data_IF_328999815640
#
_entry.id   IF_328999815640
#
_cell.length_a   1.000
_cell.length_b   1.000
_cell.length_c   1.000
_cell.angle_alpha   90.00
_cell.angle_beta   90.00
_cell.angle_gamma   90.00
#
_symmetry.space_group_name_H-M   'P 1'
#
loop_
_entity.id
_entity.type
_entity.pdbx_description
1 polymer ?
#
# COMPACT_ATOMS: atom_id res chain seq x y z
N UNK A 1 5.12 -8.96 -5.72
CA UNK A 1 4.78 -8.04 -6.88
C UNK A 1 6.11 -6.90 -6.16
N UNK A 2 5.05 -6.37 -4.95
CA UNK A 2 5.03 -5.05 -4.17
C UNK A 2 7.19 -5.15 -4.23
N UNK A 3 7.36 -5.74 -3.16
CA UNK A 3 8.40 -6.46 -3.14
C UNK A 3 9.64 -6.02 -4.36
N UNK A 4 9.44 -6.30 -4.97
CA UNK A 4 9.73 -5.54 -6.86
C UNK A 4 10.11 -4.52 -7.14
N UNK A 5 8.65 -4.31 -7.19
CA UNK A 5 8.83 -3.16 -7.22
C UNK A 5 9.17 -1.75 -6.90
N UNK A 6 9.61 -1.96 -5.15
CA UNK A 6 9.45 -0.84 -4.30
C UNK A 6 10.67 -0.09 -4.64
N UNK A 7 11.96 -0.83 -4.93
CA UNK A 7 13.46 -0.29 -5.00
C UNK A 7 13.32 0.89 -6.71
N UNK A 8 12.66 0.01 -7.58
CA UNK A 8 12.13 0.91 -8.84
C UNK A 8 11.16 2.34 -8.50
N UNK A 9 9.98 2.18 -7.57
CA UNK A 9 9.56 3.38 -7.56
C UNK A 9 10.11 4.36 -6.60
N UNK A 10 11.94 3.73 -5.50
CA UNK A 10 12.08 4.88 -5.04
C UNK A 10 13.18 5.87 -5.92
N UNK A 11 13.60 4.82 -6.91
CA UNK A 11 14.43 5.52 -7.69
C UNK A 11 13.40 6.30 -8.63
N UNK A 12 12.03 6.42 -8.92
CA UNK A 12 11.19 7.04 -9.94
C UNK A 12 11.14 8.23 -9.17
N UNK A 13 10.86 7.89 -7.87
CA UNK A 13 10.68 9.38 -7.20
C UNK A 13 11.26 10.39 -7.07
N UNK A 14 12.39 9.78 -6.49
CA UNK A 14 14.08 10.62 -6.82
C UNK A 14 13.80 11.85 -7.92
N UNK A 15 13.50 11.04 -9.17
CA UNK A 15 13.92 11.66 -10.36
C UNK A 15 12.59 12.71 -10.58
N UNK A 16 11.25 12.37 -10.34
CA UNK A 16 10.01 12.70 -11.18
C UNK A 16 9.45 13.56 -10.38
N UNK A 17 9.84 13.34 -8.43
CA UNK A 17 9.22 13.89 -7.44
C UNK A 17 8.09 13.17 -6.80
N UNK A 18 7.35 13.30 -6.06
CA UNK A 18 6.30 12.68 -4.78
C UNK A 18 4.88 12.31 -5.26
N UNK A 19 4.63 13.46 -6.26
CA UNK A 19 2.93 13.41 -6.35
C UNK A 19 2.43 12.76 -7.74
N UNK A 20 3.60 12.56 -8.79
CA UNK A 20 3.21 11.80 -9.96
C UNK A 20 3.36 10.37 -10.22
N UNK A 21 4.11 10.00 -8.96
CA UNK A 21 4.43 8.50 -9.00
C UNK A 21 3.06 7.90 -8.03
N UNK A 22 2.46 8.75 -7.00
CA UNK A 22 1.95 8.65 -6.36
C UNK A 22 0.15 8.18 -7.07
N UNK A 23 -0.06 10.01 -8.04
CA UNK A 23 -1.32 9.58 -8.58
C UNK A 23 -1.05 8.55 -9.58
N UNK A 24 -0.20 7.60 -9.82
CA UNK A 24 -0.31 6.69 -10.86
C UNK A 24 -0.59 5.45 -9.87
N UNK A 25 -0.22 5.26 -8.94
CA UNK A 25 0.53 4.12 -8.02
C UNK A 25 -1.43 4.34 -7.83
N UNK A 26 -1.84 4.59 -7.29
CA UNK A 26 -3.43 5.32 -7.10
C UNK A 26 -4.86 5.21 -7.96
N UNK A 27 -4.25 5.53 -9.33
CA UNK A 27 -4.65 5.45 -10.40
C UNK A 27 -4.85 3.82 -10.53
N UNK A 28 -3.31 3.17 -10.72
CA UNK A 28 -3.52 1.78 -10.60
C UNK A 28 -3.98 0.98 -9.75
N UNK A 29 -3.98 1.45 -8.27
CA UNK A 29 -5.01 0.82 -7.26
C UNK A 29 -6.41 0.54 -7.99
N UNK A 30 -7.02 1.73 -8.50
CA UNK A 30 -8.44 1.49 -8.21
C UNK A 30 -8.62 1.03 -10.04
N UNK A 31 -7.76 0.96 -11.05
CA UNK A 31 -8.01 0.50 -12.41
C UNK A 31 -7.84 -1.44 -11.33
N UNK A 32 -7.41 -1.92 -11.17
CA UNK A 32 -6.92 -3.53 -10.45
C UNK A 32 -7.87 -3.84 -9.48
N UNK A 33 -8.49 -3.10 -8.64
CA UNK A 33 -9.30 -3.34 -7.67
C UNK A 33 -10.67 -3.36 -8.64
N UNK A 34 -11.12 -2.31 -9.90
CA UNK A 34 -12.44 -2.64 -10.15
C UNK A 34 -12.32 -3.98 -11.66
N UNK A 35 -11.17 -4.03 -11.69
CA UNK A 35 -10.84 -5.26 -12.60
C UNK A 35 -11.09 -6.55 -11.61
N UNK A 36 -10.90 -6.03 -10.46
CA UNK A 36 -10.87 -7.69 -9.43
C UNK A 36 -12.04 -8.06 -9.32
N UNK A 37 -12.94 -6.81 -9.04
CA UNK A 37 -14.39 -6.89 -8.78
C UNK A 37 -15.22 -7.63 -9.78
N UNK A 38 -15.26 -7.00 -10.89
CA UNK A 38 -15.08 -7.82 -12.11
C UNK A 38 -15.24 -9.36 -12.66
N UNK A 39 -14.14 -9.40 -12.23
CA UNK A 39 -13.01 -10.28 -12.25
C UNK A 39 -14.08 -11.74 -12.37
N UNK A 40 -13.66 -12.91 -12.79
CA UNK A 40 -14.62 -14.50 -12.74
C UNK A 40 -13.55 -15.46 -13.01
N UNK A 41 -12.42 -15.16 -13.85
CA UNK A 41 -11.41 -15.61 -13.86
C UNK A 41 -9.86 -15.90 -13.25
N UNK A 42 -9.44 -17.32 -12.72
CA UNK A 42 -8.47 -17.21 -12.42
C UNK A 42 -7.04 -16.44 -12.77
N UNK A 43 -7.07 -16.45 -14.37
CA UNK A 43 -5.72 -15.67 -14.50
C UNK A 43 -5.92 -13.79 -14.06
N UNK A 44 -7.03 -13.48 -14.59
CA UNK A 44 -7.92 -12.14 -14.54
C UNK A 44 -7.47 -11.72 -12.96
N UNK A 45 -7.91 -12.84 -12.14
CA UNK A 45 -7.64 -12.05 -10.45
C UNK A 45 -5.91 -11.90 -10.48
N UNK A 46 -5.34 -12.88 -10.46
CA UNK A 46 -4.15 -13.20 -10.40
C UNK A 46 -3.32 -11.81 -10.74
N UNK A 47 -3.85 -11.80 -12.17
CA UNK A 47 -3.06 -10.23 -12.85
C UNK A 47 -3.23 -9.00 -12.35
N UNK A 48 -4.99 -9.14 -12.05
CA UNK A 48 -5.53 -7.61 -11.11
C UNK A 48 -4.66 -7.66 -9.82
N UNK A 49 -4.32 -8.80 -8.73
CA UNK A 49 -3.50 -8.21 -7.58
C UNK A 49 -1.84 -8.27 -8.08
N UNK A 50 -1.13 -8.75 -9.44
CA UNK A 50 -0.09 -8.25 -9.69
C UNK A 50 0.02 -6.89 -9.47
N UNK A 51 -1.18 -6.40 -10.04
CA UNK A 51 -1.11 -5.06 -10.61
C UNK A 51 -1.48 -4.21 -9.53
N UNK A 52 -2.53 -4.74 -8.51
CA UNK A 52 -2.24 -4.14 -7.43
C UNK A 52 -1.46 -4.08 -6.60
N UNK A 53 -0.03 -4.88 -6.35
CA UNK A 53 0.58 -4.99 -5.58
C UNK A 53 2.00 -3.89 -6.14
N UNK A 54 1.65 -3.56 -7.88
CA UNK A 54 2.80 -2.43 -8.27
C UNK A 54 1.96 -1.09 -7.76
N UNK A 55 0.67 -0.98 -7.74
CA UNK A 55 0.24 0.45 -7.50
C UNK A 55 0.28 1.04 -6.27
N UNK A 56 0.34 -0.42 -4.82
CA UNK A 56 0.92 -0.30 -3.87
C UNK A 56 1.65 0.20 -3.14
N UNK A 57 2.73 -0.35 -4.01
CA UNK A 57 4.38 -0.35 -4.51
C UNK A 57 4.48 1.97 -4.15
N UNK A 58 4.32 1.64 -5.26
CA UNK A 58 4.36 3.29 -5.49
C UNK A 58 3.30 4.37 -4.77
N UNK A 59 1.93 3.94 -4.44
CA UNK A 59 1.21 4.77 -4.02
C UNK A 59 2.08 4.79 -2.04
N UNK A 60 2.79 3.74 -1.55
CA UNK A 60 3.12 3.63 0.24
C UNK A 60 4.23 4.71 -0.08
N UNK A 61 5.17 3.94 -1.04
CA UNK A 61 6.80 4.68 -1.23
C UNK A 61 6.51 6.00 -1.48
N UNK A 62 5.65 7.24 -2.58
CA UNK A 62 5.28 7.79 -2.48
C UNK A 62 4.68 8.97 -1.53
N UNK A 63 4.20 8.19 -0.69
CA UNK A 63 3.20 9.37 0.41
C UNK A 63 4.13 9.34 1.99
N UNK A 64 4.96 8.03 2.00
CA UNK A 64 5.94 8.01 2.94
C UNK A 64 6.88 9.06 2.62
N UNK A 65 7.29 9.25 1.58
CA UNK A 65 8.42 10.22 1.22
C UNK A 65 8.05 11.23 1.19
N UNK A 66 6.51 12.09 0.66
CA UNK A 66 5.79 13.11 0.67
C UNK A 66 6.08 13.27 2.55
N UNK A 67 5.60 12.59 3.34
CA UNK A 67 5.66 13.13 4.82
C UNK A 67 6.66 13.21 5.00
N UNK A 68 7.89 12.77 4.98
CA UNK A 68 9.27 12.57 5.23
C UNK A 68 9.78 13.84 4.74
N UNK A 69 9.81 14.59 3.60
CA UNK A 69 9.90 15.73 2.72
C UNK A 69 9.35 17.28 2.97
N UNK A 70 8.02 16.86 3.70
CA UNK A 70 7.08 17.70 3.94
C UNK A 70 7.67 18.53 5.59
N UNK A 71 7.91 17.46 6.50
CA UNK A 71 8.08 17.99 7.59
C UNK A 71 9.86 17.91 7.85
N UNK A 72 10.23 19.30 8.00
CA UNK A 72 11.97 19.11 8.01
C UNK A 72 11.91 19.20 9.79
N UNK A 73 11.24 19.25 10.43
CA UNK A 73 11.68 19.19 11.77
C UNK A 73 11.74 17.45 12.18
N UNK A 74 12.54 17.07 12.90
CA UNK A 74 12.78 15.62 13.06
C UNK A 74 11.52 14.96 14.31
N UNK A 75 11.34 16.17 15.14
CA UNK A 75 10.07 15.85 15.66
C UNK A 75 9.38 15.88 15.56
N UNK A 76 8.79 16.92 14.97
CA UNK A 76 7.63 17.20 13.84
C UNK A 76 7.42 15.89 12.71
N UNK A 77 8.51 15.17 11.67
CA UNK A 77 8.77 14.35 10.79
C UNK A 77 7.85 13.12 11.48
N UNK A 78 8.98 12.42 12.99
CA UNK A 78 8.29 11.35 13.46
C UNK A 78 6.92 11.04 13.82
N UNK A 79 6.44 12.45 14.42
CA UNK A 79 4.80 12.71 15.03
C UNK A 79 3.86 12.08 13.70
N UNK A 80 4.09 12.98 12.59
CA UNK A 80 3.67 12.56 11.16
C UNK A 80 3.75 11.38 10.79
N UNK A 81 4.90 10.38 10.55
CA UNK A 81 4.95 9.28 10.50
C UNK A 81 4.19 8.51 11.23
N UNK A 82 4.67 8.25 12.46
CA UNK A 82 4.11 7.66 13.75
C UNK A 82 2.16 7.60 13.58
N UNK A 83 1.59 8.80 13.19
CA UNK A 83 0.24 8.82 12.67
C UNK A 83 -0.20 8.46 11.87
N UNK A 84 0.46 8.48 10.68
CA UNK A 84 0.51 7.76 9.15
C UNK A 84 -0.18 6.01 9.52
N UNK A 85 1.20 5.53 10.38
CA UNK A 85 2.03 4.25 10.65
C UNK A 85 0.39 3.84 11.76
N UNK A 86 -0.03 4.89 12.21
CA UNK A 86 -0.69 4.28 12.58
C UNK A 86 -2.39 4.01 12.25
N UNK A 87 -2.86 4.70 11.15
CA UNK A 87 -3.86 4.75 10.35
C UNK A 87 -3.41 3.60 9.89
N UNK A 88 -2.13 3.30 9.56
CA UNK A 88 -2.05 1.69 8.42
C UNK A 88 -2.40 1.18 9.36
N UNK A 89 -2.06 0.77 10.59
CA UNK A 89 -2.51 -0.43 11.37
C UNK A 89 -4.28 -0.54 11.85
N UNK A 90 -4.71 0.87 11.85
CA UNK A 90 -6.25 1.01 12.35
C UNK A 90 -6.63 0.36 10.87
N UNK A 91 -6.40 0.61 9.74
CA UNK A 91 -6.62 -0.18 8.39
C UNK A 91 -6.86 -1.34 8.40
N UNK A 92 -5.50 -1.98 8.96
CA UNK A 92 -5.20 -3.26 8.87
C UNK A 92 -6.14 -4.37 9.96
N UNK A 93 -6.58 -3.15 11.02
CA UNK A 93 -7.45 -3.58 12.05
C UNK A 93 -9.21 -3.78 11.63
N UNK A 94 -9.55 -2.14 10.92
CA UNK A 94 -11.09 -2.80 9.99
C UNK A 94 -11.11 -3.53 9.08
N UNK A 95 -10.40 -3.62 8.40
CA UNK A 95 -10.45 -4.12 6.95
C UNK A 95 -11.24 -5.63 6.52
N UNK A 96 -10.56 -6.62 7.85
CA UNK A 96 -11.13 -7.65 7.89
C UNK A 96 -12.50 -7.78 8.08
N UNK A 97 -12.43 -7.64 9.51
CA UNK A 97 -14.69 -7.60 9.72
C UNK A 97 -15.33 -6.64 8.77
N UNK A 98 -15.11 -5.50 8.40
CA UNK A 98 -15.81 -4.70 7.22
C UNK A 98 -16.10 -5.89 5.93
N UNK A 99 -15.05 -6.63 5.23
CA UNK A 99 -14.31 -6.78 4.14
C UNK A 99 -15.73 -8.32 4.44
N UNK A 100 -15.19 -9.09 5.51
CA UNK A 100 -16.03 -10.21 5.65
C UNK A 100 -17.23 -9.75 5.98
N UNK A 101 -18.23 -8.60 6.70
CA UNK A 101 -19.18 -8.83 6.47
C UNK A 101 -20.36 -8.58 5.73
N UNK A 102 -19.52 -7.55 4.30
CA UNK A 102 -20.10 -6.87 2.95
C UNK A 102 -19.60 -8.00 2.35
N UNK A 103 -18.88 -9.00 2.36
CA UNK A 103 -18.73 -10.25 1.28
C UNK A 103 -19.63 -11.10 1.40
N UNK A 104 -20.01 -11.28 2.79
CA UNK A 104 -20.98 -12.19 3.31
C UNK A 104 -22.82 -12.19 2.53
N UNK A 105 -22.79 -10.68 3.14
CA UNK A 105 -24.26 -9.99 2.99
C UNK A 105 -24.65 -9.51 1.32
N UNK A 106 -23.68 -8.45 0.61
CA UNK A 106 -23.50 -7.94 -0.63
C UNK A 106 -22.73 -8.58 -1.48
N UNK A 107 -22.44 -9.50 -1.34
CA UNK A 107 -21.62 -10.39 -2.53
C UNK A 107 -20.00 -10.13 -2.59
N UNK A 108 -19.11 -10.61 -3.46
CA UNK A 108 -17.98 -10.25 -3.73
C UNK A 108 -17.40 -8.89 -4.30
N UNK A 109 -18.31 -8.65 -5.06
CA UNK A 109 -18.19 -7.14 -5.59
C UNK A 109 -18.07 -6.17 -4.98
N UNK A 110 -18.70 -6.28 -3.81
CA UNK A 110 -19.26 -4.68 -2.94
C UNK A 110 -18.38 -4.39 -2.08
N UNK A 111 -17.06 -5.35 -1.75
CA UNK A 111 -16.09 -5.14 -0.65
C UNK A 111 -14.92 -3.97 -1.87
N UNK A 112 -14.75 -4.73 -3.03
CA UNK A 112 -13.84 -4.48 -3.92
C UNK A 112 -14.11 -2.79 -4.66
N UNK A 113 -16.14 -2.73 -5.44
CA UNK A 113 -16.24 -1.61 -5.92
C UNK A 113 -15.91 -0.50 -4.71
N UNK A 114 -16.09 -0.63 -2.72
CA UNK A 114 -16.35 0.28 -1.92
C UNK A 114 -14.44 0.32 -1.94
N UNK A 115 -13.75 -0.37 -1.98
CA UNK A 115 -12.45 -0.33 -2.01
C UNK A 115 -11.80 0.50 -3.46
N UNK A 116 -12.28 0.38 -4.44
CA UNK A 116 -12.28 1.10 -5.77
C UNK A 116 -12.51 2.95 -5.32
N UNK A 117 -14.04 2.94 -5.01
CA UNK A 117 -14.46 3.97 -4.81
C UNK A 117 -13.29 4.80 -3.39
N UNK A 118 -12.91 4.35 -2.40
CA UNK A 118 -12.52 5.13 -1.40
C UNK A 118 -11.10 5.09 -2.25
N UNK A 119 -10.54 4.47 -2.79
CA UNK A 119 -8.95 4.75 -3.70
C UNK A 119 -8.95 6.17 -5.09
N UNK A 120 -10.66 5.98 -5.56
CA UNK A 120 -11.08 7.25 -6.61
C UNK A 120 -11.14 8.66 -5.48
N UNK A 121 -11.72 8.68 -4.19
CA UNK A 121 -11.74 9.99 -3.15
C UNK A 121 -10.23 10.15 -2.75
N UNK A 122 -9.28 9.07 -2.72
CA UNK A 122 -8.64 9.47 -2.16
C UNK A 122 -7.54 9.86 -3.22
N UNK A 123 -7.38 9.53 -4.52
CA UNK A 123 -6.74 10.29 -5.38
C UNK A 123 -7.30 11.79 -5.95
N UNK A 124 -8.59 11.74 -5.87
CA UNK A 124 -9.37 13.28 -6.15
C UNK A 124 -9.21 14.06 -4.95
N UNK A 125 -8.91 13.81 -3.76
CA UNK A 125 -8.51 14.74 -2.25
C UNK A 125 -6.82 15.12 -2.96
N UNK A 126 -6.04 14.16 -3.41
CA UNK A 126 -4.40 14.20 -3.82
C UNK A 126 -4.61 15.26 -4.44
N UNK A 127 -5.28 15.22 -5.87
CA UNK A 127 -5.70 16.52 -7.16
C UNK A 127 -5.49 17.79 -6.19
N UNK A 128 -6.54 18.01 -4.86
CA UNK A 128 -6.70 18.80 -4.61
C UNK A 128 -5.97 19.26 -3.86
N UNK A 129 -4.96 18.61 -3.39
CA UNK A 129 -3.44 19.08 -2.05
C UNK A 129 -2.69 19.09 -3.10
N UNK A 130 -2.58 18.45 -4.00
CA UNK A 130 -1.51 18.66 -4.90
C UNK A 130 -0.90 20.12 -5.86
N UNK A 131 0.18 20.28 -5.40
CA UNK A 131 1.21 22.04 -6.19
C UNK A 131 0.39 21.63 -7.68
N UNK A 132 0.79 22.65 -8.40
CA UNK A 132 0.59 22.93 -10.01
C UNK A 132 1.66 21.92 -10.40
N UNK A 133 1.84 21.34 -10.97
CA UNK A 133 2.79 20.28 -11.70
C UNK A 133 3.60 21.10 -12.18
N UNK A 134 4.10 21.93 -12.62
CA UNK A 134 5.08 23.18 -13.01
C UNK A 134 5.57 23.35 -11.91
N UNK A 135 5.38 23.76 -10.55
CA UNK A 135 6.05 23.80 -9.28
C UNK A 135 7.14 22.21 -8.94
N UNK A 136 6.32 21.18 -9.22
CA UNK A 136 7.28 19.81 -8.88
C UNK A 136 8.04 19.85 -9.57
N UNK A 137 8.10 20.37 -11.20
CA UNK A 137 8.88 19.75 -11.94
C UNK A 137 10.27 21.51 -11.63
N UNK A 138 10.30 21.90 -10.85
CA UNK A 138 11.24 22.88 -10.93
C UNK A 138 11.86 22.57 -9.54
N UNK A 139 10.86 22.00 -8.47
CA UNK A 139 11.58 21.90 -6.89
C UNK A 139 12.18 20.38 -7.62
N UNK A 140 12.03 19.48 -8.13
CA UNK A 140 12.65 18.23 -8.90
C UNK A 140 13.97 18.55 -9.29
N UNK A 141 14.16 19.70 -10.26
CA UNK A 141 15.24 20.34 -10.70
C UNK A 141 15.92 21.15 -9.98
N UNK A 142 15.76 21.18 -8.42
CA UNK A 142 16.42 21.55 -7.37
C UNK A 142 18.00 20.31 -6.76
N UNK A 143 18.81 20.82 -6.78
CA UNK A 143 20.19 19.92 -6.59
C UNK A 143 19.62 19.11 -4.98
N UNK A 144 19.39 18.21 -5.43
CA UNK A 144 19.14 17.11 -3.75
C UNK A 144 20.81 16.89 -3.60
N UNK A 145 20.52 16.47 -2.06
CA UNK A 145 21.62 16.49 -1.66
C UNK A 145 22.09 15.03 -2.06
N UNK A 146 23.23 14.54 -2.07
CA UNK A 146 23.42 12.87 -2.75
C UNK A 146 23.31 12.63 -1.82
N UNK A 147 22.16 11.41 -2.61
CA UNK A 147 21.30 10.31 -2.43
C UNK A 147 22.30 9.12 -2.14
N UNK A 148 22.40 8.45 -1.21
CA UNK A 148 23.05 7.78 -0.99
C UNK A 148 22.89 5.86 -1.78
N UNK A 149 23.41 5.64 -2.80
CA UNK A 149 22.89 4.48 -3.63
C UNK A 149 22.39 3.85 -2.75
N UNK A 150 20.97 3.21 -3.45
CA UNK A 150 20.32 2.42 -2.60
C UNK A 150 21.18 0.51 -2.47
N UNK A 151 21.87 0.91 -3.61
CA UNK A 151 23.36 -0.41 -3.36
C UNK A 151 23.67 -0.45 -2.41
N UNK A 152 24.38 0.59 -1.85
CA UNK A 152 25.16 0.81 -0.75
C UNK A 152 24.69 0.71 0.68
N UNK A 153 23.45 0.86 0.53
CA UNK A 153 22.84 0.80 1.92
C UNK A 153 22.35 -1.16 1.77
N UNK A 154 21.83 -1.41 0.71
CA UNK A 154 21.51 -2.52 0.86
C UNK A 154 22.62 -3.72 1.54
N UNK A 155 24.20 -2.95 0.75
CA UNK A 155 25.37 -3.64 1.40
C UNK A 155 25.80 -3.12 2.73
N UNK A 156 24.92 -2.83 3.67
CA UNK A 156 25.18 -2.10 4.87
C UNK A 156 24.56 -3.57 5.93
N UNK A 157 25.96 -4.08 6.55
CA UNK A 157 25.53 -5.37 6.78
C UNK A 157 24.17 -5.16 8.49
N UNK A 158 24.39 -3.90 8.71
CA UNK A 158 23.05 -3.83 10.18
C UNK A 158 22.01 -3.43 9.25
N UNK A 159 21.78 -3.02 7.93
CA UNK A 159 20.27 -2.70 6.98
C UNK A 159 19.83 -4.06 6.57
N UNK A 160 21.16 -4.68 5.95
CA UNK A 160 20.79 -6.05 5.75
C UNK A 160 20.15 -7.14 6.53
N UNK A 161 21.06 -7.20 8.10
CA UNK A 161 20.75 -7.69 9.24
C UNK A 161 18.66 -7.42 9.35
N UNK A 162 18.40 -6.38 9.37
CA UNK A 162 17.22 -5.35 9.69
C UNK A 162 15.85 -5.77 8.91
N UNK A 163 16.12 -5.65 7.77
CA UNK A 163 15.88 -6.05 6.64
C UNK A 163 15.08 -7.17 6.37
N UNK A 164 16.09 -8.00 6.97
CA UNK A 164 16.30 -9.42 6.55
C UNK A 164 14.75 -10.10 7.51
N UNK A 165 15.22 -9.65 8.93
CA UNK A 165 14.52 -9.78 9.99
C UNK A 165 13.14 -9.26 9.62
N UNK A 166 12.82 -7.93 9.38
CA UNK A 166 11.40 -7.35 8.80
C UNK A 166 10.64 -8.34 7.80
N UNK A 167 11.78 -8.84 6.41
CA UNK A 167 10.75 -9.84 5.67
C UNK A 167 10.43 -11.27 6.23
N UNK A 168 11.43 -11.57 7.43
CA UNK A 168 11.10 -12.87 7.74
C UNK A 168 9.32 -13.06 8.98
N UNK A 169 9.95 -11.95 9.27
CA UNK A 169 8.53 -11.43 10.22
C UNK A 169 6.91 -11.30 9.18
N UNK A 170 7.33 -10.44 8.11
CA UNK A 170 6.24 -10.61 7.14
C UNK A 170 6.17 -11.56 6.27
N UNK A 171 7.01 -12.78 6.05
CA UNK A 171 6.89 -14.12 5.29
C UNK A 171 6.10 -14.63 6.80
N UNK A 172 6.33 -14.84 7.67
CA UNK A 172 5.59 -15.69 8.67
C UNK A 172 3.76 -14.85 8.88
N UNK A 173 3.56 -14.05 8.73
CA UNK A 173 2.12 -13.43 8.92
C UNK A 173 1.54 -13.67 7.54
N UNK A 174 2.07 -13.49 6.35
CA UNK A 174 1.75 -13.69 5.34
C UNK A 174 1.16 -15.19 4.47
N UNK A 175 1.62 -16.41 5.71
CA UNK A 175 1.25 -17.77 5.56
C UNK A 175 0.22 -17.69 6.80
N UNK A 176 0.50 -16.99 7.83
CA UNK A 176 -0.47 -17.26 8.87
C UNK A 176 -1.56 -16.58 8.49
N UNK A 177 -2.06 -16.16 7.76
CA UNK A 177 -3.61 -15.06 7.26
C UNK A 177 -3.92 -16.34 6.31
N UNK A 178 -3.86 -16.65 5.69
CA UNK A 178 -4.68 -17.79 5.07
C UNK A 178 -4.93 -18.76 5.14
N UNK A 179 -3.54 -19.28 6.37
CA UNK A 179 -3.79 -20.95 6.80
C UNK A 179 -4.93 -20.61 7.72
N UNK A 180 -5.01 -19.77 8.68
CA UNK A 180 -6.07 -19.17 9.97
C UNK A 180 -7.19 -19.05 9.22
N UNK A 181 -7.70 -18.74 8.12
CA UNK A 181 -8.96 -18.40 7.71
C UNK A 181 -9.46 -19.89 7.45
N UNK A 182 -8.69 -20.72 6.37
CA UNK A 182 -9.39 -21.91 5.98
C UNK A 182 -9.18 -22.96 7.53
N UNK A 183 -8.62 -22.96 8.21
CA UNK A 183 -8.83 -23.52 9.57
C UNK A 183 -9.76 -23.48 10.16
N UNK A 184 -10.35 -22.09 10.34
CA UNK A 184 -11.25 -21.52 10.89
C UNK A 184 -12.64 -21.84 9.95
N UNK A 185 -12.58 -21.93 8.98
CA UNK A 185 -14.20 -22.26 7.98
C UNK A 185 -13.95 -23.83 8.41
N UNK A 186 -13.06 -24.43 7.94
CA UNK A 186 -13.08 -26.26 8.56
C UNK A 186 -13.65 -26.55 9.75
N UNK A 187 -13.39 -25.75 10.82
CA UNK A 187 -13.03 -26.45 12.50
C UNK A 187 -14.07 -25.77 13.46
N UNK A 188 -14.80 -24.01 12.32
CA UNK A 188 -15.33 -22.92 13.81
C UNK A 188 -16.41 -22.42 13.30
N UNK A 189 -16.39 -21.91 11.87
CA UNK A 189 -17.16 -21.40 11.46
C UNK A 189 -17.85 -21.50 9.72
N UNK A 190 -18.36 -21.26 8.89
CA UNK A 190 -18.05 -21.23 7.66
C UNK A 190 -19.36 -19.43 7.14
N UNK A 191 -19.84 -19.19 8.45
CA UNK A 191 -19.81 -17.68 8.23
C UNK A 191 -19.02 -16.55 8.43
N UNK A 192 -18.91 -16.21 6.95
CA UNK A 192 -17.44 -15.06 6.71
C UNK A 192 -17.36 -13.70 7.68
N UNK A 193 -18.43 -13.35 8.10
CA UNK A 193 -18.68 -12.23 9.28
C UNK A 193 -18.06 -12.52 10.33
N UNK A 194 -18.17 -13.75 10.63
CA UNK A 194 -17.67 -14.61 12.18
C UNK A 194 -15.84 -14.49 12.49
N UNK A 195 -15.39 -14.87 11.02
CA UNK A 195 -13.93 -15.16 10.76
C UNK A 195 -13.40 -13.96 10.36
N UNK A 196 -13.78 -12.41 9.76
CA UNK A 196 -13.82 -11.53 10.18
C UNK A 196 -14.06 -10.68 11.63
N UNK A 197 -14.72 -11.28 12.44
CA UNK A 197 -14.67 -10.59 13.37
C UNK A 197 -13.32 -11.10 14.37
N UNK A 198 -12.93 -12.47 14.37
CA UNK A 198 -11.94 -13.10 14.76
C UNK A 198 -10.41 -12.23 14.56
N UNK A 199 -10.17 -11.87 13.45
CA UNK A 199 -9.44 -11.06 13.14
C UNK A 199 -9.10 -9.37 13.60
N UNK A 200 -9.91 -9.42 14.27
CA UNK A 200 -10.50 -8.21 14.73
C UNK A 200 -9.64 -7.91 16.40
#
# INVERSE_FOLDING_TARGET
VQLMVNPFSGALIDRIGYDLPMMIGLVIMFLSTAVFACGRSYGLLFFARSLQGVGSAFADTAGLAMIADRFTEENERSKALGIALAFISFGCLVAPPFGGALYQFAGKEVPFLILAFVSLIDGFMLLLVMKPLKQQLVESKMPKPPSVPIWRLLLDPYIAVCSGALMMSNVALAFLEPTISLWMEDNLTTENWKIGMIWL
#
